data_IF_151272478703
#
_entry.id   IF_151272478703
#
_cell.length_a   1.000
_cell.length_b   1.000
_cell.length_c   1.000
_cell.angle_alpha   90.00
_cell.angle_beta   90.00
_cell.angle_gamma   90.00
#
_symmetry.space_group_name_H-M   'P 1'
#
loop_
_entity.id
_entity.type
_entity.pdbx_description
1 polymer ?
#
# COMPACT_ATOMS: atom_id res chain seq x y z
N UNK A 1 -8.16 -10.98 1.35
CA UNK A 1 -8.74 -9.13 1.27
C UNK A 1 -8.00 -8.30 1.05
N UNK A 2 -7.09 -8.15 0.32
CA UNK A 2 -7.14 -7.38 -0.99
C UNK A 2 -7.69 -7.17 -2.18
N UNK A 3 -7.21 -7.99 -2.62
CA UNK A 3 -8.34 -8.46 -4.12
C UNK A 3 -10.16 -7.76 -4.33
N UNK A 4 -10.27 -8.03 -2.89
CA UNK A 4 -12.35 -8.13 -2.75
C UNK A 4 -12.55 -6.59 -2.71
N UNK A 5 -11.19 -5.70 -2.32
CA UNK A 5 -11.81 -4.38 -2.39
C UNK A 5 -10.95 -3.15 -3.31
N UNK A 6 -9.81 -3.43 -3.64
CA UNK A 6 -8.88 -2.75 -4.66
C UNK A 6 -9.93 -2.91 -5.93
N UNK A 7 -10.79 -4.27 -6.16
CA UNK A 7 -11.44 -4.42 -7.68
C UNK A 7 -12.41 -3.32 -7.51
N UNK A 8 -13.46 -3.21 -6.78
CA UNK A 8 -14.46 -2.49 -6.91
C UNK A 8 -14.03 -1.18 -6.89
N UNK A 9 -13.45 -0.62 -5.99
CA UNK A 9 -12.54 0.72 -6.28
C UNK A 9 -11.89 1.26 -7.66
N UNK A 10 -11.67 0.04 -8.29
CA UNK A 10 -11.40 0.08 -9.90
C UNK A 10 -12.22 0.23 -10.64
N UNK A 11 -13.00 -0.61 -10.61
CA UNK A 11 -14.51 -0.83 -11.16
C UNK A 11 -15.48 0.38 -10.81
N UNK A 12 -15.69 1.40 -9.91
CA UNK A 12 -16.85 1.93 -9.84
C UNK A 12 -16.41 3.06 -10.79
N UNK A 13 -15.18 3.56 -11.23
CA UNK A 13 -15.11 4.73 -12.36
C UNK A 13 -15.06 4.05 -13.48
N UNK A 14 -15.83 2.72 -14.20
CA UNK A 14 -15.78 2.38 -15.15
C UNK A 14 -17.14 2.34 -15.60
N UNK A 15 -18.37 3.05 -14.93
CA UNK A 15 -19.26 2.83 -15.49
C UNK A 15 -20.12 4.26 -15.97
N UNK A 16 -20.31 4.70 -17.32
CA UNK A 16 -20.92 5.25 -17.92
C UNK A 16 -20.49 5.22 -19.71
N UNK A 17 -20.31 4.36 -20.25
CA UNK A 17 -19.92 4.33 -21.92
C UNK A 17 -20.73 3.20 -22.41
N UNK A 18 -21.50 3.40 -23.68
CA UNK A 18 -22.10 2.72 -24.36
C UNK A 18 -21.18 2.04 -25.32
N UNK A 19 -21.14 0.56 -25.69
CA UNK A 19 -20.45 0.29 -26.31
C UNK A 19 -20.13 0.84 -28.11
N UNK A 20 -18.62 1.18 -28.34
CA UNK A 20 -18.42 1.67 -29.81
C UNK A 20 -17.14 0.82 -29.80
N UNK A 21 -17.21 0.74 -31.32
CA UNK A 21 -15.90 0.08 -31.96
C UNK A 21 -14.75 0.68 -31.44
N UNK A 22 -13.85 -0.23 -31.47
CA UNK A 22 -12.31 -0.53 -31.20
C UNK A 22 -11.26 0.21 -32.12
N UNK A 23 -11.53 1.60 -31.44
CA UNK A 23 -10.24 2.75 -32.25
C UNK A 23 -9.05 2.52 -31.93
N UNK A 24 -8.51 2.11 -32.58
CA UNK A 24 -7.21 1.83 -32.67
C UNK A 24 -5.68 2.88 -31.73
N UNK A 25 -5.41 2.00 -30.95
CA UNK A 25 -4.51 2.71 -29.94
C UNK A 25 -3.63 4.13 -29.85
N UNK A 26 -3.49 5.16 -28.74
CA UNK A 26 -2.19 5.64 -28.31
C UNK A 26 -1.40 4.79 -27.41
N UNK A 27 -0.37 3.72 -28.37
CA UNK A 27 -0.09 2.84 -27.59
C UNK A 27 0.95 3.16 -25.98
N UNK A 28 0.97 4.14 -26.00
CA UNK A 28 1.65 5.35 -25.09
C UNK A 28 1.87 5.56 -24.13
N UNK A 29 2.07 4.80 -22.96
CA UNK A 29 1.88 5.27 -21.36
C UNK A 29 2.08 6.53 -21.66
N UNK A 30 0.90 7.45 -20.44
CA UNK A 30 1.43 9.16 -20.21
C UNK A 30 2.70 9.22 -19.55
N UNK A 31 3.01 10.14 -19.63
CA UNK A 31 4.67 10.14 -18.80
C UNK A 31 4.60 9.61 -17.36
N UNK A 32 6.08 9.14 -17.07
CA UNK A 32 6.28 8.29 -15.74
C UNK A 32 5.23 9.52 -14.49
N UNK A 33 5.41 10.59 -14.59
CA UNK A 33 5.87 11.53 -13.90
C UNK A 33 4.19 11.75 -14.02
N UNK A 34 3.32 11.50 -14.68
CA UNK A 34 1.83 12.30 -14.80
C UNK A 34 1.31 11.01 -14.23
N UNK A 35 1.41 10.02 -14.14
CA UNK A 35 0.94 8.85 -13.51
C UNK A 35 1.18 9.05 -12.09
N UNK A 36 2.74 9.04 -11.87
CA UNK A 36 3.12 9.32 -10.53
C UNK A 36 2.03 10.91 -9.23
N UNK A 37 1.48 11.60 -10.21
CA UNK A 37 0.72 12.65 -9.84
C UNK A 37 -0.67 12.17 -9.53
N UNK A 38 -0.87 11.30 -10.09
CA UNK A 38 -2.42 10.61 -9.99
C UNK A 38 -2.78 10.45 -8.40
N UNK A 39 -3.79 11.36 -7.83
CA UNK A 39 -3.69 11.50 -6.08
C UNK A 39 -4.62 10.35 -6.42
N UNK A 40 -5.26 9.93 -7.06
CA UNK A 40 -5.78 8.75 -6.13
C UNK A 40 -5.59 7.23 -6.72
N UNK A 41 -4.68 7.30 -7.53
CA UNK A 41 -3.93 5.80 -7.39
C UNK A 41 -2.61 6.09 -6.51
N UNK A 42 -2.09 7.52 -5.74
CA UNK A 42 -1.32 7.31 -4.67
C UNK A 42 -2.60 6.90 -3.81
N UNK A 43 -3.47 6.83 -3.22
CA UNK A 43 -4.31 6.82 -2.52
C UNK A 43 -4.85 5.61 -2.18
N UNK A 44 -4.98 5.04 -3.58
CA UNK A 44 -5.49 2.78 -3.36
C UNK A 44 -3.75 2.61 -3.29
N UNK A 45 -2.90 3.04 -3.35
CA UNK A 45 -1.40 2.24 -2.99
C UNK A 45 -1.17 1.93 -2.10
N UNK A 46 -1.51 3.44 -0.95
CA UNK A 46 -1.07 3.51 0.51
C UNK A 46 -2.38 3.03 1.11
N UNK A 47 -3.68 3.07 0.74
CA UNK A 47 -4.18 2.10 1.59
C UNK A 47 -4.08 0.58 1.41
N UNK A 48 -4.20 0.31 0.46
CA UNK A 48 -3.87 -0.94 -0.08
C UNK A 48 -2.57 -1.84 0.88
N UNK A 49 -1.43 -0.61 1.12
CA UNK A 49 0.15 -1.07 1.77
C UNK A 49 -0.47 -0.97 3.31
N UNK A 50 -1.29 -0.10 3.70
CA UNK A 50 -2.17 -0.47 5.20
C UNK A 50 -2.60 -1.35 5.43
N UNK A 51 -3.56 -2.13 4.68
CA UNK A 51 -4.46 -3.20 5.11
C UNK A 51 -3.60 -4.24 5.02
N UNK A 52 -2.62 -4.75 4.39
CA UNK A 52 -1.99 -5.72 3.04
C UNK A 52 -0.26 -5.41 3.03
N UNK A 53 0.08 -4.97 4.13
CA UNK A 53 1.89 -4.77 4.28
C UNK A 53 2.91 -5.85 4.25
N UNK A 54 3.32 -6.24 2.99
CA UNK A 54 4.24 -7.34 2.51
C UNK A 54 4.93 -8.45 3.77
N UNK A 55 5.02 -7.55 4.55
CA UNK A 55 5.85 -8.15 5.84
C UNK A 55 5.04 -7.08 7.34
N UNK A 56 4.04 -8.21 7.68
CA UNK A 56 2.81 -7.02 8.42
C UNK A 56 3.31 -7.71 10.17
N UNK A 57 4.09 -8.58 10.14
CA UNK A 57 4.38 -8.75 11.33
C UNK A 57 5.80 -8.70 12.20
N UNK A 58 6.71 -9.23 12.67
CA UNK A 58 7.32 -8.77 13.86
C UNK A 58 8.61 -7.96 13.09
N UNK A 59 9.11 -6.58 13.50
CA UNK A 59 10.46 -6.20 13.14
C UNK A 59 11.09 -6.16 14.09
N UNK A 60 12.22 -6.91 14.46
CA UNK A 60 12.69 -7.07 16.19
C UNK A 60 13.99 -6.04 16.12
N UNK A 61 14.20 -5.22 16.82
CA UNK A 61 15.24 -4.75 16.99
C UNK A 61 15.85 -5.08 18.49
N UNK A 62 17.40 -5.03 18.95
CA UNK A 62 17.86 -5.22 20.12
C UNK A 62 18.22 -4.06 21.01
N UNK A 63 18.06 -3.68 22.51
CA UNK A 63 17.84 -3.05 22.95
C UNK A 63 19.56 -2.47 23.08
N UNK A 64 20.06 -0.94 23.39
CA UNK A 64 21.64 -0.69 23.30
C UNK A 64 21.80 -0.77 24.89
N UNK A 65 23.26 -0.24 25.29
CA UNK A 65 23.61 -0.39 26.21
C UNK A 65 23.53 1.16 26.84
N UNK A 66 23.31 1.51 28.20
CA UNK A 66 22.79 0.75 29.13
C UNK A 66 21.93 0.09 29.75
N UNK A 67 20.79 0.92 29.39
CA UNK A 67 19.82 0.45 29.78
C UNK A 67 18.22 1.42 27.97
N UNK A 68 17.34 1.75 27.86
CA UNK A 68 16.62 1.84 27.31
C UNK A 68 15.17 2.43 27.73
N UNK A 69 14.63 3.44 27.48
CA UNK A 69 13.11 3.97 27.77
C UNK A 69 12.14 3.63 26.46
N UNK A 70 10.97 3.16 26.70
CA UNK A 70 10.57 2.49 25.51
C UNK A 70 8.60 2.58 26.12
N UNK A 71 8.14 3.30 25.50
CA UNK A 71 6.29 3.34 25.91
C UNK A 71 6.03 3.32 27.09
N UNK A 72 6.87 4.54 27.84
CA UNK A 72 6.43 4.79 28.96
C UNK A 72 7.11 3.51 30.13
N UNK A 73 7.96 2.45 29.61
CA UNK A 73 8.55 1.63 30.46
C UNK A 73 10.05 2.33 30.53
N UNK A 74 11.01 2.24 31.79
CA UNK A 74 11.89 2.56 31.89
C UNK A 74 12.85 1.73 32.74
N UNK A 75 14.15 1.87 32.05
CA UNK A 75 15.05 1.20 32.43
C UNK A 75 15.47 -0.45 31.90
N UNK A 76 14.64 -0.51 30.64
CA UNK A 76 14.64 -1.97 29.93
C UNK A 76 16.15 -2.56 29.73
N UNK A 77 16.26 -3.61 30.45
CA UNK A 77 17.94 -3.43 30.42
C UNK A 77 17.91 -3.75 28.54
N UNK A 78 20.04 -3.67 28.43
CA UNK A 78 19.96 -4.08 27.37
C UNK A 78 20.17 -5.79 26.38
N UNK A 79 20.21 -5.78 25.55
CA UNK A 79 19.96 -7.61 24.75
C UNK A 79 18.61 -7.38 24.70
N UNK A 80 17.49 -6.78 25.01
CA UNK A 80 16.29 -7.33 24.96
C UNK A 80 15.81 -6.97 23.65
N UNK A 81 15.00 -7.72 23.41
CA UNK A 81 14.72 -8.04 21.90
C UNK A 81 12.81 -7.21 22.10
N UNK A 82 12.56 -6.48 21.29
CA UNK A 82 11.70 -5.29 21.29
C UNK A 82 10.90 -5.33 19.70
N UNK A 83 10.33 -5.68 19.45
CA UNK A 83 9.36 -5.86 18.07
C UNK A 83 7.94 -4.65 17.85
N UNK A 84 7.97 -4.18 17.25
CA UNK A 84 6.95 -3.89 15.99
C UNK A 84 6.74 -4.45 14.85
N UNK A 85 5.14 -4.54 14.87
CA UNK A 85 4.33 -4.91 14.08
C UNK A 85 3.23 -4.45 12.86
N UNK A 86 3.43 -4.34 11.53
CA UNK A 86 2.99 -3.48 10.23
C UNK A 86 1.57 -3.34 10.76
N UNK A 87 0.97 -4.40 11.21
CA UNK A 87 -0.55 -5.01 11.17
C UNK A 87 -0.92 -4.50 11.87
N UNK A 88 -0.62 -4.19 13.58
CA UNK A 88 -0.77 -3.43 14.39
C UNK A 88 -1.09 -2.00 14.22
N UNK A 89 -0.07 -1.49 14.39
CA UNK A 89 -0.09 -0.22 13.72
C UNK A 89 -1.20 0.45 12.96
N UNK A 90 -0.77 -0.42 11.96
CA UNK A 90 -1.77 0.08 10.97
C UNK A 90 -3.02 -0.11 10.98
N UNK A 91 -3.60 -0.99 11.65
CA UNK A 91 -4.98 -0.98 12.72
C UNK A 91 -5.32 -0.27 13.96
N UNK A 92 -4.73 0.64 13.97
CA UNK A 92 -4.90 1.56 15.54
C UNK A 92 -6.13 2.41 14.97
N UNK A 93 -7.24 2.32 15.63
CA UNK A 93 -8.30 3.30 15.97
C UNK A 93 -8.14 4.63 15.63
N UNK A 94 -7.12 5.20 16.65
CA UNK A 94 -7.26 6.40 17.15
C UNK A 94 -6.32 7.18 16.02
N UNK A 95 -5.61 6.04 15.21
CA UNK A 95 -5.10 6.66 13.97
C UNK A 95 -6.15 6.43 12.79
N UNK A 96 -6.24 5.91 12.53
CA UNK A 96 -7.11 4.71 11.46
C UNK A 96 -8.22 4.84 11.32
N UNK A 97 -9.46 5.27 11.35
CA UNK A 97 -11.07 5.53 11.50
C UNK A 97 -11.61 4.21 10.54
N UNK A 98 -12.31 3.43 11.37
CA UNK A 98 -12.71 2.22 10.63
C UNK A 98 -11.35 1.19 9.99
N UNK A 99 -10.66 1.22 10.66
CA UNK A 99 -8.95 0.62 10.33
C UNK A 99 -8.96 -0.94 9.38
N UNK A 100 -10.38 -1.82 9.43
CA UNK A 100 -10.52 -2.66 8.74
C UNK A 100 -10.68 -2.38 7.26
N UNK A 101 -11.55 -1.62 6.89
CA UNK A 101 -12.16 -1.28 5.63
C UNK A 101 -11.16 -0.23 4.62
N UNK A 102 -11.25 -0.44 3.47
CA UNK A 102 -10.35 -0.89 2.51
C UNK A 102 -11.11 1.03 2.09
N UNK A 103 -10.75 2.34 2.28
CA UNK A 103 -11.09 3.70 2.08
C UNK A 103 -10.01 4.35 1.91
N UNK A 104 -9.49 4.40 0.47
CA UNK A 104 -8.69 5.63 0.05
C UNK A 104 -8.48 6.85 0.33
N UNK A 105 -9.84 7.30 0.01
CA UNK A 105 -10.50 8.88 0.31
C UNK A 105 -9.54 9.36 1.37
N UNK A 106 -9.41 8.65 2.34
CA UNK A 106 -8.27 9.32 3.72
C UNK A 106 -7.21 9.83 3.65
N UNK A 107 -6.73 9.28 2.21
CA UNK A 107 -5.21 9.68 1.41
C UNK A 107 -5.29 10.93 0.93
N UNK A 108 -6.55 11.25 0.65
CA UNK A 108 -6.62 12.34 -0.70
C UNK A 108 -7.42 14.00 0.51
N UNK A 109 -6.64 14.01 1.78
CA UNK A 109 -6.91 15.32 2.63
C UNK A 109 -5.51 16.01 2.19
N UNK A 110 -5.97 16.97 2.07
CA UNK A 110 -4.57 18.22 2.23
C UNK A 110 -3.46 18.30 2.66
N UNK A 111 -2.42 17.87 2.07
CA UNK A 111 -1.06 17.77 2.18
C UNK A 111 -0.50 18.06 3.96
N UNK A 112 -0.93 19.80 4.22
CA UNK A 112 -1.06 20.18 5.33
C UNK A 112 -2.25 19.76 6.84
N UNK A 113 -2.60 18.64 6.54
CA UNK A 113 -3.93 18.05 7.37
C UNK A 113 -2.74 17.22 8.23
N UNK A 114 -2.94 17.73 9.43
CA UNK A 114 -2.30 17.03 10.66
C UNK A 114 -2.73 15.39 10.61
N UNK A 115 -3.85 14.96 10.35
CA UNK A 115 -4.71 13.85 10.00
C UNK A 115 -3.93 13.23 9.05
N UNK A 116 -3.50 13.40 8.01
CA UNK A 116 -2.62 12.93 6.60
C UNK A 116 -1.22 12.70 7.04
N UNK A 117 -0.67 13.58 7.99
CA UNK A 117 0.12 13.53 8.91
C UNK A 117 0.82 12.88 9.80
N UNK A 118 -0.20 12.49 10.44
CA UNK A 118 -0.05 11.32 11.57
C UNK A 118 -0.42 9.66 11.08
N UNK A 119 -1.30 10.00 10.00
CA UNK A 119 -0.93 8.29 9.28
C UNK A 119 -0.01 8.03 8.81
N UNK A 120 0.83 9.23 7.79
CA UNK A 120 2.09 8.70 7.42
C UNK A 120 2.76 8.29 8.42
N UNK A 121 3.22 9.15 9.28
CA UNK A 121 3.98 8.82 10.52
C UNK A 121 3.85 7.03 10.77
N UNK A 122 2.64 6.26 10.81
CA UNK A 122 2.25 5.02 10.92
C UNK A 122 2.25 4.15 10.06
N UNK A 123 2.60 4.99 8.94
CA UNK A 123 2.54 3.64 7.81
C UNK A 123 4.11 3.30 7.64
N UNK A 124 3.68 1.87 8.38
CA UNK A 124 5.32 1.50 8.38
C UNK A 124 5.20 0.41 7.82
N UNK A 125 4.51 0.16 6.37
CA UNK A 125 4.76 -1.10 5.27
C UNK A 125 6.12 -0.89 4.94
N UNK A 126 7.20 -0.56 4.94
CA UNK A 126 8.41 -0.38 4.68
C UNK A 126 9.56 -0.41 6.03
N UNK A 127 9.05 -0.59 7.37
CA UNK A 127 9.31 -0.28 8.33
C UNK A 127 9.73 1.54 8.48
N UNK A 128 10.70 1.97 9.61
CA UNK A 128 10.57 3.23 10.01
C UNK A 128 12.33 3.06 10.46
N UNK A 129 12.63 4.71 10.98
CA UNK A 129 14.42 4.64 11.18
C UNK A 129 15.05 3.92 10.63
N UNK A 130 16.54 3.99 11.17
CA UNK A 130 17.61 3.71 10.62
C UNK A 130 17.77 2.49 9.41
N UNK A 131 16.67 1.38 9.81
CA UNK A 131 16.29 0.15 9.16
C UNK A 131 15.68 0.18 8.43
N UNK A 132 14.49 1.43 7.73
CA UNK A 132 13.41 1.54 6.98
C UNK A 132 14.20 0.87 5.91
N UNK A 133 13.32 0.31 5.05
CA UNK A 133 13.70 -0.49 3.52
C UNK A 133 14.20 0.33 3.01
N UNK A 134 15.75 0.13 2.04
CA UNK A 134 16.04 1.04 1.38
C UNK A 134 15.70 1.49 -0.10
N UNK A 135 14.59 0.32 -0.54
CA UNK A 135 13.81 0.87 -1.83
C UNK A 135 12.35 0.60 -1.73
N UNK A 136 12.23 1.58 -0.75
CA UNK A 136 11.00 2.39 0.06
C UNK A 136 10.67 3.76 -1.11
N UNK A 137 11.91 4.07 -1.44
CA UNK A 137 11.36 5.61 -1.95
C UNK A 137 11.27 4.58 -3.59
N UNK A 138 12.34 3.59 -3.93
CA UNK A 138 11.75 3.52 -5.08
C UNK A 138 10.39 2.59 -5.63
N UNK A 139 9.58 2.22 -4.27
CA UNK A 139 8.47 1.24 -4.13
C UNK A 139 7.10 2.40 -4.45
N UNK A 140 7.78 3.87 -3.49
CA UNK A 140 6.58 4.74 -3.20
C UNK A 140 6.82 6.29 -3.12
N UNK A 141 8.19 6.89 -3.78
CA UNK A 141 8.05 7.95 -4.01
C UNK A 141 7.09 8.42 -5.15
N UNK A 142 6.28 9.50 -4.43
CA UNK A 142 6.03 10.98 -5.13
C UNK A 142 6.26 11.98 -4.37
N UNK A 143 7.45 12.22 -4.50
CA UNK A 143 8.88 13.78 -3.94
C UNK A 143 9.30 13.27 -2.66
N UNK A 144 11.19 13.17 -3.24
CA UNK A 144 11.63 13.83 -2.11
C UNK A 144 12.91 14.39 -2.94
N UNK A 145 13.38 13.66 -4.19
CA UNK A 145 14.69 13.96 -5.05
C UNK A 145 14.22 14.65 -6.17
N UNK A 146 14.45 15.41 -7.11
CA UNK A 146 14.50 16.26 -8.11
C UNK A 146 15.26 15.31 -9.27
N UNK A 147 14.86 14.06 -9.22
CA UNK A 147 15.59 13.14 -10.11
C UNK A 147 15.16 11.95 -10.04
N UNK A 148 13.92 11.80 -11.13
CA UNK A 148 13.23 11.00 -11.26
C UNK A 148 12.22 10.39 -10.52
N UNK A 149 11.20 10.72 -9.87
CA UNK A 149 10.41 10.43 -8.95
C UNK A 149 9.71 8.85 -10.26
N UNK A 150 9.98 7.78 -9.73
CA UNK A 150 9.42 6.60 -10.15
C UNK A 150 8.96 5.36 -9.25
N UNK A 151 7.03 5.58 -9.02
CA UNK A 151 6.65 4.30 -8.35
C UNK A 151 6.67 3.06 -9.35
N UNK A 152 7.14 2.41 -9.01
CA UNK A 152 7.03 1.02 -10.08
C UNK A 152 5.81 0.25 -9.87
N UNK A 153 5.20 0.26 -8.84
CA UNK A 153 3.93 0.24 -8.32
C UNK A 153 2.75 0.86 -9.05
N UNK A 154 2.64 2.13 -9.38
CA UNK A 154 2.15 2.81 -10.09
C UNK A 154 1.94 2.68 -11.49
N UNK A 155 2.84 2.68 -11.86
CA UNK A 155 3.42 2.58 -13.50
C UNK A 155 2.94 0.52 -14.05
N UNK A 156 2.87 -0.33 -13.43
CA UNK A 156 2.54 -1.72 -13.51
C UNK A 156 0.44 -1.67 -13.74
N UNK A 157 0.42 -0.48 -12.41
CA UNK A 157 -0.79 -0.69 -11.95
C UNK A 157 -1.75 0.46 -13.20
N UNK A 158 -0.89 1.44 -13.99
CA UNK A 158 -1.17 2.10 -14.75
C UNK A 158 -1.28 1.22 -16.01
N UNK A 159 0.08 0.48 -16.56
CA UNK A 159 0.46 -0.11 -17.89
C UNK A 159 -1.07 -1.10 -17.73
N UNK A 160 -1.46 -1.96 -16.86
CA UNK A 160 -2.71 -3.32 -17.21
C UNK A 160 -4.00 -2.33 -17.23
N UNK A 161 -4.00 -1.11 -15.84
CA UNK A 161 -5.36 -0.44 -16.23
C UNK A 161 -5.76 0.43 -17.23
N UNK A 162 -5.00 0.86 -17.86
CA UNK A 162 -5.33 1.60 -18.65
C UNK A 162 -5.81 0.62 -20.29
N UNK A 163 -4.95 -0.50 -20.16
CA UNK A 163 -5.62 -1.01 -21.25
C UNK A 163 -6.58 -2.44 -21.01
N UNK A 164 -6.70 -2.89 -20.16
CA UNK A 164 -7.91 -3.94 -19.32
C UNK A 164 -8.37 -3.32 -18.46
N UNK A 165 -9.73 -4.41 -18.63
CA UNK A 165 -10.60 -4.27 -17.32
C UNK A 165 -10.26 -5.98 -16.50
N UNK A 166 -10.29 -5.85 -15.16
CA UNK A 166 -9.77 -7.06 -14.27
C UNK A 166 -11.32 -8.01 -14.13
N UNK A 167 -11.72 -8.84 -13.65
CA UNK A 167 -12.60 -9.65 -13.08
C UNK A 167 -12.09 -10.71 -12.49
N UNK A 168 -12.52 -11.54 -11.06
CA UNK A 168 -12.17 -12.20 -9.96
C UNK A 168 -12.94 -13.36 -10.67
N UNK A 169 -12.25 -14.75 -11.11
CA UNK A 169 -12.93 -15.64 -12.24
C UNK A 169 -12.95 -16.61 -10.35
N UNK A 170 -11.52 -16.69 -9.65
CA UNK A 170 -11.07 -17.24 -8.58
C UNK A 170 -10.73 -16.98 -7.15
N UNK A 171 -10.69 -16.36 -6.18
CA UNK A 171 -10.21 -15.99 -4.94
C UNK A 171 -10.61 -16.97 -3.82
N UNK A 172 -10.81 -18.34 -4.13
CA UNK A 172 -10.51 -19.08 -3.31
C UNK A 172 -9.02 -19.03 -2.34
N UNK A 173 -9.14 -19.49 -1.20
CA UNK A 173 -8.38 -19.23 -0.25
C UNK A 173 -6.87 -17.88 -0.38
N UNK A 174 -7.93 -16.88 -0.41
CA UNK A 174 -6.98 -15.35 -0.52
C UNK A 174 -7.08 -14.69 0.97
N UNK A 175 -7.52 -15.50 2.08
CA UNK A 175 -6.97 -15.46 3.61
C UNK A 175 -5.80 -15.16 3.90
N UNK A 176 -5.32 -14.04 4.47
CA UNK A 176 -3.82 -14.12 4.68
C UNK A 176 -3.19 -15.12 5.22
N UNK A 177 -2.21 -15.82 4.97
CA UNK A 177 -1.58 -16.51 6.37
C UNK A 177 -0.37 -15.86 7.09
N UNK A 178 0.05 -16.63 8.45
CA UNK A 178 0.79 -16.06 9.07
C UNK A 178 2.38 -16.17 8.47
N UNK A 179 2.81 -15.24 7.65
CA UNK A 179 4.24 -15.92 7.36
C UNK A 179 5.22 -14.57 7.23
N UNK A 180 6.51 -15.01 6.92
CA UNK A 180 7.09 -13.92 7.13
C UNK A 180 6.85 -12.38 6.04
N UNK A 181 6.46 -13.10 4.89
CA UNK A 181 5.28 -11.87 3.73
C UNK A 181 3.88 -12.83 3.73
N UNK A 182 3.15 -11.61 3.55
CA UNK A 182 2.04 -11.86 3.43
C UNK A 182 1.79 -12.88 2.32
N UNK A 183 0.88 -13.73 1.86
CA UNK A 183 0.81 -14.51 0.98
C UNK A 183 -1.03 -15.01 1.06
N UNK A 184 -1.75 -15.35 -0.32
CA UNK A 184 -2.86 -16.34 -0.12
C UNK A 184 -2.77 -17.83 0.50
N UNK A 185 -3.20 -18.43 1.63
CA UNK A 185 -3.68 -19.66 2.02
C UNK A 185 -3.20 -20.86 0.69
N UNK A 186 -4.07 -20.65 -0.43
CA UNK A 186 -3.68 -21.15 -1.82
C UNK A 186 -2.44 -20.81 -2.76
N UNK A 187 -1.84 -20.07 -2.51
CA UNK A 187 -0.87 -19.19 -3.25
C UNK A 187 -1.25 -18.41 -4.75
N UNK A 188 -2.78 -18.63 -4.52
CA UNK A 188 -3.40 -18.24 -5.92
C UNK A 188 -4.40 -17.17 -6.02
N UNK A 189 -4.63 -16.65 -6.93
CA UNK A 189 -6.01 -15.49 -7.20
C UNK A 189 -6.10 -15.70 -9.39
N UNK A 190 -6.98 -16.46 -9.68
CA UNK A 190 -7.52 -16.09 -10.82
C UNK A 190 -8.07 -14.88 -11.09
N UNK A 191 -7.38 -13.98 -12.55
CA UNK A 191 -8.07 -12.86 -12.88
C UNK A 191 -7.99 -13.06 -14.16
N UNK A 192 -9.36 -12.81 -14.57
CA UNK A 192 -9.21 -12.46 -16.24
C UNK A 192 -9.51 -11.21 -16.69
N UNK A 193 -8.54 -11.09 -17.75
CA UNK A 193 -8.41 -9.69 -18.19
C UNK A 193 -9.29 -9.47 -19.81
N UNK A 194 -10.00 -8.61 -19.52
CA UNK A 194 -10.69 -7.82 -21.07
C UNK A 194 -10.06 -6.96 -21.22
N UNK A 195 -9.96 -6.57 -22.72
CA UNK A 195 -9.15 -5.63 -23.12
C UNK A 195 -9.97 -4.33 -23.47
N UNK A 196 -10.19 -3.19 -23.12
CA UNK A 196 -10.64 -2.34 -23.15
C UNK A 196 -10.40 -1.38 -24.41
#
# INVERSE_FOLDING_TARGET
MVYRFILPAVIAVGILLPSQSVPEIPTELPHPKAIDDLPLLGAIVMETLRLHSPIPGIQPQITPAPFTTLAGYDKIPRKTRVNAQAYSLHRNHDVSPNPGSFLPDRWLKPMDSVELGNMRRWLWAFGSGGRMCVRSNLALQARITLFLPQSEIKLVVAAIYSNFTSKIIDDDGIEPIDAYTVRPSNNRLVLKFERV
#
